data_IF_227546295936
#
_entry.id   IF_227546295936
#
_cell.length_a   1.000
_cell.length_b   1.000
_cell.length_c   1.000
_cell.angle_alpha   90.00
_cell.angle_beta   90.00
_cell.angle_gamma   90.00
#
_symmetry.space_group_name_H-M   'P 1'
#
loop_
_entity.id
_entity.type
_entity.pdbx_description
1 polymer ?
#
# COMPACT_ATOMS: atom_id res chain seq x y z
N UNK A 1 14.00 1.11 -9.48
CA UNK A 1 12.70 1.66 -10.39
C UNK A 1 12.23 2.40 -9.80
N UNK A 2 12.10 3.59 -10.57
CA UNK A 2 11.68 5.10 -9.92
C UNK A 2 10.35 5.01 -10.17
N UNK A 3 9.39 5.09 -8.97
CA UNK A 3 7.98 4.67 -9.04
C UNK A 3 7.02 6.14 -9.53
N UNK A 4 6.79 6.44 -10.98
CA UNK A 4 6.11 7.23 -11.47
C UNK A 4 5.08 7.86 -10.58
N UNK A 5 4.75 8.55 -9.92
CA UNK A 5 3.64 10.02 -10.05
C UNK A 5 2.30 9.54 -10.58
N UNK A 6 1.36 9.69 -10.24
CA UNK A 6 0.41 9.02 -10.88
C UNK A 6 -0.85 10.30 -10.32
N UNK A 7 -1.71 11.16 -11.21
CA UNK A 7 -3.00 11.35 -10.76
C UNK A 7 -4.16 10.79 -10.80
N UNK A 8 -5.01 10.72 -9.87
CA UNK A 8 -6.31 10.14 -9.97
C UNK A 8 -7.13 11.12 -9.07
N UNK A 9 -8.41 11.22 -10.19
CA UNK A 9 -10.36 11.47 -9.77
C UNK A 9 -10.49 11.05 -8.73
N UNK A 10 -11.09 11.20 -7.68
CA UNK A 10 -11.97 10.63 -6.88
C UNK A 10 -13.22 11.70 -6.30
N UNK A 11 -14.31 11.38 -6.54
CA UNK A 11 -15.33 12.12 -6.05
C UNK A 11 -15.68 13.46 -6.34
N UNK A 12 -15.02 14.05 -7.37
CA UNK A 12 -14.57 15.42 -7.61
C UNK A 12 -13.25 15.63 -6.90
N UNK A 13 -12.52 14.62 -6.25
CA UNK A 13 -11.22 15.79 -5.52
C UNK A 13 -10.15 15.00 -6.28
N UNK A 14 -9.07 16.11 -6.78
CA UNK A 14 -7.96 15.31 -7.84
C UNK A 14 -6.73 14.80 -6.13
N UNK A 15 -6.00 13.71 -6.27
CA UNK A 15 -5.24 12.82 -5.65
C UNK A 15 -3.90 12.60 -6.81
N UNK A 16 -2.74 12.67 -5.98
CA UNK A 16 -1.63 11.93 -6.75
C UNK A 16 -1.26 10.81 -5.94
N UNK A 17 -1.15 9.89 -6.65
CA UNK A 17 -0.42 8.27 -6.32
C UNK A 17 0.77 7.50 -7.03
N UNK A 18 1.51 6.81 -5.86
CA UNK A 18 2.71 6.37 -6.54
C UNK A 18 2.47 5.05 -5.66
N UNK A 19 3.10 3.91 -6.70
CA UNK A 19 3.25 2.64 -6.14
C UNK A 19 4.44 2.24 -6.54
N UNK A 20 4.95 1.35 -5.10
CA UNK A 20 6.78 0.71 -5.20
C UNK A 20 6.84 -0.56 -4.97
N UNK A 21 7.55 -1.43 -5.68
CA UNK A 21 7.64 -2.83 -5.46
C UNK A 21 9.04 -2.86 -4.62
N UNK A 22 8.76 -3.61 -3.26
CA UNK A 22 9.56 -4.20 -2.33
C UNK A 22 9.76 -5.23 -2.54
N UNK A 23 10.69 -6.20 -2.02
CA UNK A 23 10.64 -7.34 -1.41
C UNK A 23 10.39 -7.37 -0.06
N UNK A 24 9.41 -8.90 0.76
CA UNK A 24 9.73 -8.60 2.08
C UNK A 24 9.84 -10.06 1.89
N UNK A 25 10.85 -10.32 3.36
CA UNK A 25 10.81 -12.53 3.27
C UNK A 25 9.22 -11.93 4.50
N UNK A 26 8.35 -13.31 4.27
CA UNK A 26 7.72 -13.74 4.93
C UNK A 26 8.06 -14.74 6.68
N UNK A 27 7.04 -14.82 7.03
CA UNK A 27 7.26 -15.66 8.35
C UNK A 27 8.17 -17.28 7.67
N UNK A 28 7.84 -17.90 6.47
CA UNK A 28 8.33 -18.94 6.12
C UNK A 28 9.59 -18.97 5.39
N UNK A 29 10.31 -17.81 5.43
CA UNK A 29 11.47 -17.41 5.09
C UNK A 29 11.50 -16.96 3.36
N UNK A 30 10.54 -17.52 2.67
CA UNK A 30 10.29 -17.08 1.35
C UNK A 30 10.04 -15.18 0.68
N UNK A 31 10.96 -14.91 0.15
CA UNK A 31 10.67 -13.96 -0.50
C UNK A 31 9.85 -13.60 -1.40
N UNK A 32 8.76 -12.78 -0.91
CA UNK A 32 7.41 -12.32 -1.42
C UNK A 32 7.86 -10.82 -1.90
N UNK A 33 6.91 -10.70 -3.34
CA UNK A 33 6.61 -9.26 -3.88
C UNK A 33 5.73 -8.30 -3.21
N UNK A 34 5.90 -7.43 -2.57
CA UNK A 34 5.01 -6.21 -2.10
C UNK A 34 5.09 -5.21 -2.99
N UNK A 35 3.71 -4.51 -2.96
CA UNK A 35 3.64 -3.31 -3.68
C UNK A 35 3.24 -2.45 -2.76
N UNK A 36 4.10 -1.03 -2.32
CA UNK A 36 3.67 0.00 -1.39
C UNK A 36 3.12 0.72 -2.67
N UNK A 37 1.68 1.37 -1.68
CA UNK A 37 0.57 2.67 -2.93
C UNK A 37 0.91 3.40 -1.95
N UNK A 38 1.05 4.51 -1.99
CA UNK A 38 0.68 5.79 -1.19
C UNK A 38 0.39 6.93 -2.32
N UNK A 39 -0.94 7.46 -1.45
CA UNK A 39 -1.72 8.26 -2.06
C UNK A 39 -2.04 9.86 -1.34
N UNK A 40 -2.15 10.83 -1.76
CA UNK A 40 -1.88 12.49 -0.92
C UNK A 40 -3.05 13.38 -1.75
N UNK A 41 -3.53 13.65 -1.52
CA UNK A 41 -4.50 14.56 -1.77
C UNK A 41 -4.47 16.28 -1.18
N UNK A 42 -3.22 17.02 -1.17
CA UNK A 42 -3.35 17.86 -0.57
C UNK A 42 -1.70 18.42 -1.01
N UNK A 43 -0.92 17.29 -2.60
CA UNK A 43 0.45 17.67 -2.45
C UNK A 43 0.92 16.59 -1.51
N UNK A 44 2.50 17.07 -1.29
CA UNK A 44 3.29 16.22 -0.67
C UNK A 44 3.15 16.78 0.73
N UNK A 45 2.90 17.69 1.67
CA UNK A 45 2.87 17.86 2.75
C UNK A 45 1.47 17.85 3.43
N UNK A 46 0.39 17.01 2.65
CA UNK A 46 -0.71 16.23 3.15
C UNK A 46 -0.63 14.42 3.78
N UNK A 47 -1.33 14.52 4.69
CA UNK A 47 -1.19 13.25 5.36
C UNK A 47 -1.41 12.16 4.08
N UNK A 48 -0.57 11.33 3.92
CA UNK A 48 -0.46 10.17 3.03
C UNK A 48 -0.92 9.14 3.63
N UNK A 49 -1.81 8.84 2.35
CA UNK A 49 -2.47 7.26 2.88
C UNK A 49 -1.42 5.99 2.13
N UNK A 50 -1.38 5.43 3.34
CA UNK A 50 0.04 3.68 2.75
C UNK A 50 -1.18 3.01 2.50
N UNK A 51 -1.10 2.06 1.69
CA UNK A 51 -1.38 0.28 1.87
C UNK A 51 -0.49 -0.53 1.29
N UNK A 52 0.00 -1.65 1.69
CA UNK A 52 0.90 -2.20 1.09
C UNK A 52 0.27 -4.05 0.69
N UNK A 53 0.36 -4.15 -0.30
CA UNK A 53 -0.30 -5.08 -1.02
C UNK A 53 0.26 -5.90 -1.39
N UNK A 54 -0.21 -7.42 -1.37
CA UNK A 54 0.84 -8.69 -2.18
C UNK A 54 -0.66 -9.05 -2.75
N UNK A 55 0.21 -10.10 -4.05
CA UNK A 55 -1.01 -10.60 -5.01
C UNK A 55 -1.65 -11.54 -3.99
N UNK A 56 -3.14 -11.64 -4.63
CA UNK A 56 -3.91 -13.04 -3.91
C UNK A 56 -4.53 -13.33 -4.86
N UNK A 57 -5.26 -14.41 -5.46
CA UNK A 57 -3.95 -15.17 -4.82
C UNK A 57 -2.54 -15.46 -5.79
N UNK A 58 -1.65 -15.49 -4.86
CA UNK A 58 -0.51 -16.05 -5.02
C UNK A 58 -0.04 -15.95 -7.17
N UNK A 59 0.55 -15.71 -7.76
CA UNK A 59 0.85 -16.12 -9.17
C UNK A 59 1.44 -17.58 -8.80
N UNK A 60 0.96 -18.41 -10.24
CA UNK A 60 1.69 -19.54 -10.42
C UNK A 60 3.18 -19.36 -10.41
N UNK A 61 3.59 -20.37 -10.43
CA UNK A 61 5.18 -20.66 -10.74
C UNK A 61 4.96 -20.43 -12.27
N UNK A 62 6.45 -19.31 -12.10
CA UNK A 62 6.64 -19.22 -13.62
C UNK A 62 5.61 -18.58 -14.37
N UNK A 63 4.58 -17.22 -13.71
CA UNK A 63 4.00 -16.85 -14.00
C UNK A 63 4.85 -15.35 -15.41
N UNK A 64 4.63 -14.99 -16.35
CA UNK A 64 4.85 -14.31 -17.12
C UNK A 64 5.04 -12.85 -16.65
N UNK A 65 3.90 -12.40 -16.20
CA UNK A 65 3.14 -11.14 -15.79
C UNK A 65 2.83 -11.35 -14.19
N UNK A 66 3.33 -10.14 -13.55
CA UNK A 66 2.92 -9.45 -12.17
C UNK A 66 2.00 -8.18 -12.62
N UNK A 67 0.87 -8.75 -11.40
CA UNK A 67 -0.17 -7.68 -11.92
C UNK A 67 0.49 -6.57 -10.48
N UNK A 68 0.13 -5.38 -10.84
CA UNK A 68 0.64 -4.35 -10.55
C UNK A 68 -0.71 -3.23 -10.48
N UNK A 69 -1.43 -2.20 -9.35
CA UNK A 69 -2.31 -1.56 -9.18
C UNK A 69 -2.87 -0.59 -9.72
N UNK A 70 -3.96 -0.31 -10.41
CA UNK A 70 -4.23 -0.24 -11.46
C UNK A 70 -5.00 1.52 -10.93
N UNK A 71 -5.49 2.44 -11.34
CA UNK A 71 -6.31 3.50 -10.90
C UNK A 71 -7.19 3.00 -9.78
N UNK A 72 -7.98 1.83 -10.45
CA UNK A 72 -9.30 1.51 -9.91
C UNK A 72 -9.41 0.77 -8.78
N UNK A 73 -8.04 -0.20 -8.57
CA UNK A 73 -7.36 -0.58 -6.83
C UNK A 73 -7.52 1.24 -6.05
N UNK A 74 -6.38 1.83 -6.43
CA UNK A 74 -6.47 3.05 -5.48
C UNK A 74 -7.56 4.10 -5.42
N UNK A 75 -8.75 3.92 -6.29
CA UNK A 75 -9.91 4.31 -6.06
C UNK A 75 -10.72 4.24 -4.76
N UNK A 76 -10.41 2.29 -4.79
CA UNK A 76 -10.92 1.48 -3.41
C UNK A 76 -10.08 1.81 -2.72
N UNK A 77 -8.68 2.23 -2.40
CA UNK A 77 -7.85 2.34 -1.02
C UNK A 77 -8.72 3.83 -0.89
N UNK A 78 -8.52 4.94 -1.40
CA UNK A 78 -9.34 6.30 -1.52
C UNK A 78 -10.23 6.39 -0.39
N UNK A 79 -11.62 5.72 -0.98
CA UNK A 79 -12.76 5.79 -0.88
C UNK A 79 -12.66 5.09 0.65
N UNK A 80 -12.26 3.77 1.04
CA UNK A 80 -11.93 2.90 2.31
C UNK A 80 -10.93 4.33 3.07
N UNK A 81 -9.97 4.45 2.84
CA UNK A 81 -9.39 5.97 3.73
C UNK A 81 -10.23 6.69 4.30
N UNK A 82 -10.86 7.38 3.19
CA UNK A 82 -11.97 8.58 3.96
C UNK A 82 -12.99 8.39 4.89
N UNK A 83 -13.40 6.49 4.39
CA UNK A 83 -14.36 6.28 5.41
C UNK A 83 -13.75 5.88 6.84
N UNK A 84 -12.63 5.13 6.95
CA UNK A 84 -11.43 4.90 8.02
C UNK A 84 -11.34 6.38 8.67
N UNK A 85 -11.57 7.53 8.20
CA UNK A 85 -11.42 9.08 8.64
C UNK A 85 -9.95 9.55 8.22
N UNK A 86 -9.32 8.45 7.07
CA UNK A 86 -8.16 9.45 6.37
C UNK A 86 -8.06 10.65 6.33
N UNK A 87 -7.91 11.66 6.90
CA UNK A 87 -7.85 13.18 6.20
C UNK A 87 -6.97 13.79 4.89
N UNK A 88 -7.37 13.91 3.95
CA UNK A 88 -6.15 14.11 3.25
C UNK A 88 -5.33 15.59 3.11
N UNK A 89 -6.17 16.62 3.48
CA UNK A 89 -5.28 18.06 4.03
C UNK A 89 -5.40 18.01 5.51
N UNK A 90 -4.96 17.11 6.09
CA UNK A 90 -4.09 17.07 7.76
C UNK A 90 -2.63 17.09 7.16
N UNK A 91 -2.04 17.74 8.09
CA UNK A 91 -0.31 18.11 7.33
C UNK A 91 0.09 16.73 8.15
N UNK A 92 1.42 16.51 7.53
CA UNK A 92 2.41 15.79 7.61
C UNK A 92 1.29 14.34 8.03
N UNK A 93 2.50 12.87 8.41
CA UNK A 93 2.14 11.45 8.59
C UNK A 93 2.15 10.95 7.26
N UNK A 94 1.74 9.67 8.15
CA UNK A 94 1.12 8.54 7.42
C UNK A 94 -0.28 7.88 7.98
N UNK A 95 -1.24 8.08 7.58
CA UNK A 95 -2.65 7.14 7.48
C UNK A 95 -2.62 5.71 7.25
N UNK A 96 -2.09 4.81 7.94
CA UNK A 96 -1.67 3.14 7.23
C UNK A 96 -3.28 2.61 6.86
N UNK A 97 -3.12 2.05 6.02
CA UNK A 97 -4.82 1.07 5.56
C UNK A 97 -4.06 -0.28 6.26
N UNK A 98 -4.32 -0.46 7.37
CA UNK A 98 -4.48 -2.28 7.87
C UNK A 98 -5.17 -3.32 7.89
N UNK A 99 -5.08 -4.43 7.33
CA UNK A 99 -6.18 -5.75 7.33
C UNK A 99 -7.47 -5.01 7.69
N UNK A 100 -8.25 -5.09 6.52
CA UNK A 100 -9.70 -5.16 6.49
C UNK A 100 -9.77 -6.04 5.45
N UNK A 101 -10.96 -7.07 5.92
CA UNK A 101 -11.45 -8.17 5.68
C UNK A 101 -12.95 -7.18 4.58
N UNK A 102 -13.03 -6.15 4.27
CA UNK A 102 -14.15 -5.88 3.50
C UNK A 102 -13.59 -5.21 3.11
N UNK A 103 -12.21 -5.02 2.39
CA UNK A 103 -11.52 -4.37 1.11
C UNK A 103 -11.58 -5.15 0.23
N UNK A 104 -12.11 -5.33 -0.88
CA UNK A 104 -12.29 -5.93 -2.20
C UNK A 104 -11.42 -5.49 -3.20
N UNK A 105 -9.78 -6.02 -3.33
CA UNK A 105 -9.09 -5.30 -4.10
C UNK A 105 -8.81 -6.61 -5.18
N UNK A 106 -9.70 -6.40 -6.12
CA UNK A 106 -9.14 -7.94 -7.32
C UNK A 106 -7.74 -8.03 -7.78
N UNK A 107 -7.05 -9.51 -6.90
CA UNK A 107 -5.76 -9.46 -7.48
C UNK A 107 -5.11 -9.02 -6.44
N UNK A 108 -5.28 -8.51 -5.54
CA UNK A 108 -4.46 -8.15 -4.45
C UNK A 108 -5.04 -8.54 -2.88
N UNK A 109 -4.21 -8.42 -1.54
CA UNK A 109 -4.99 -8.38 -0.33
C UNK A 109 -4.08 -7.56 0.58
N UNK A 110 -4.53 -6.67 1.23
CA UNK A 110 -3.88 -6.04 2.47
C UNK A 110 -2.69 -6.38 2.94
N UNK A 111 -1.86 -6.09 3.59
CA UNK A 111 -0.73 -7.24 4.10
C UNK A 111 0.13 -5.97 4.90
N UNK A 112 0.34 -6.30 6.17
CA UNK A 112 1.36 -5.65 7.20
C UNK A 112 2.76 -6.16 7.13
N UNK A 113 3.27 -7.18 6.46
CA UNK A 113 4.57 -7.46 6.33
C UNK A 113 5.79 -7.12 6.10
N UNK A 114 5.50 -5.95 5.16
CA UNK A 114 6.22 -4.83 5.10
C UNK A 114 6.47 -3.68 6.50
N UNK A 115 5.35 -4.00 7.25
CA UNK A 115 5.36 -2.83 8.17
C UNK A 115 6.59 -3.80 9.61
N UNK A 116 5.73 -4.96 9.62
CA UNK A 116 6.64 -5.73 10.47
C UNK A 116 8.02 -5.92 9.86
N UNK A 117 8.90 -5.86 9.22
CA UNK A 117 9.85 -5.86 8.86
C UNK A 117 10.55 -4.27 8.91
N UNK A 118 9.58 -3.65 8.84
CA UNK A 118 10.68 -2.09 9.10
C UNK A 118 10.42 -1.85 10.39
N UNK A 119 9.97 -2.56 11.29
CA UNK A 119 9.72 -2.02 12.76
C UNK A 119 10.83 -2.95 13.19
N UNK A 120 11.77 -2.20 14.66
CA UNK A 120 12.78 -2.81 15.31
C UNK A 120 12.80 -3.95 15.55
N UNK A 121 13.02 -5.16 15.18
CA UNK A 121 12.80 -6.51 16.37
C UNK A 121 13.31 -6.14 17.78
N UNK A 122 12.42 -6.50 18.59
CA UNK A 122 12.30 -6.24 19.61
C UNK A 122 13.58 -6.70 20.80
N UNK A 123 14.36 -7.19 20.18
CA UNK A 123 15.46 -8.09 20.10
C UNK A 123 17.12 -8.21 19.84
N UNK A 124 17.11 -6.93 19.80
CA UNK A 124 18.42 -6.18 19.38
C UNK A 124 19.03 -5.26 20.87
N UNK A 125 18.79 -6.05 21.65
CA UNK A 125 19.53 -5.14 23.13
C UNK A 125 19.10 -6.20 24.41
N UNK A 126 20.30 -7.21 24.36
CA UNK A 126 21.04 -7.52 25.90
C UNK A 126 22.35 -8.42 24.74
N UNK A 127 23.49 -7.99 24.72
CA UNK A 127 24.33 -8.24 24.96
C UNK A 127 25.81 -7.51 25.33
#
# INVERSE_FOLDING_TARGET
>A
MRSRLRKLHVDGREFTWKAGIRAVRGSDGDRRRCIRVRVWGAGKAGRALQADLIEHPPPASGAEAYSYPTAEDVRVLVRYGMLAGWMPAAAGGTFRVSSTADLALPGFAITELLWAAEQPHPDAGAR
#
